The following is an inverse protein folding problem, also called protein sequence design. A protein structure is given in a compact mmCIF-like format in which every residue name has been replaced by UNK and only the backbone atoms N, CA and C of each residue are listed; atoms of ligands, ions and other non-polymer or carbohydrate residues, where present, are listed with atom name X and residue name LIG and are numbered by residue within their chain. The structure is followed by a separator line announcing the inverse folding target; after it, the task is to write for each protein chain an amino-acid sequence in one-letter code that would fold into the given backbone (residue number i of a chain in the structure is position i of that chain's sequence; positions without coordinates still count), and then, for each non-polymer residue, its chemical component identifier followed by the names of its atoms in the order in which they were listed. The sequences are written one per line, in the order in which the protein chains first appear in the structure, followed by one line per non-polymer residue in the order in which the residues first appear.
data_IF_249801098614
#
_entry.id   IF_249801098614
#
_cell.length_a   1.000
_cell.length_b   1.000
_cell.length_c   1.000
_cell.angle_alpha   90.00
_cell.angle_beta   90.00
_cell.angle_gamma   90.00
#
_symmetry.space_group_name_H-M   'P 1'
#
loop_
_entity.id
_entity.type
_entity.pdbx_description
1 polymer ?
#
# COMPACT_ATOMS: atom_id res chain seq x y z
N UNK A 1 9.08 -9.34 -24.24
CA UNK A 1 8.73 -7.88 -23.51
C UNK A 1 7.72 -7.33 -23.19
N UNK A 2 6.73 -8.19 -22.46
CA UNK A 2 5.60 -8.28 -21.89
C UNK A 2 5.07 -6.74 -21.15
N UNK A 3 4.69 -6.02 -21.73
CA UNK A 3 4.39 -4.69 -20.88
C UNK A 3 3.06 -4.93 -20.82
N UNK A 4 3.27 -5.12 -19.33
CA UNK A 4 1.88 -5.17 -18.51
C UNK A 4 0.94 -4.02 -18.85
N UNK A 5 -0.07 -4.02 -19.27
CA UNK A 5 -0.45 -2.82 -20.04
C UNK A 5 -1.41 -2.49 -18.31
N UNK A 6 -0.40 -1.80 -17.67
CA UNK A 6 -1.20 -0.89 -16.69
C UNK A 6 -2.29 -0.06 -16.87
N UNK A 7 -3.55 -0.87 -16.86
CA UNK A 7 -4.54 -0.50 -17.28
C UNK A 7 -4.84 1.03 -16.04
N UNK A 8 -4.66 2.20 -16.65
CA UNK A 8 -4.57 3.54 -16.05
C UNK A 8 -5.53 3.96 -15.47
N UNK A 9 -6.07 3.74 -14.20
CA UNK A 9 -7.23 3.71 -13.69
C UNK A 9 -7.53 5.30 -14.25
N UNK A 10 -8.56 5.32 -15.13
CA UNK A 10 -9.18 6.83 -14.98
C UNK A 10 -9.88 7.76 -13.97
N UNK A 11 -9.56 7.10 -12.74
CA UNK A 11 -10.10 7.91 -11.94
C UNK A 11 -9.14 7.95 -10.68
N UNK A 12 -8.97 8.60 -9.46
CA UNK A 12 -7.99 8.87 -8.46
C UNK A 12 -8.48 7.66 -7.39
N UNK A 13 -7.86 7.67 -6.44
CA UNK A 13 -7.90 6.63 -5.37
C UNK A 13 -8.42 4.98 -5.76
N UNK A 14 -8.19 4.59 -7.11
CA UNK A 14 -7.92 2.86 -7.52
C UNK A 14 -7.60 2.13 -7.06
N UNK A 15 -7.40 1.02 -7.68
CA UNK A 15 -6.41 -0.16 -7.19
C UNK A 15 -4.80 0.39 -7.44
N UNK A 16 -3.63 0.19 -6.91
CA UNK A 16 -2.19 0.51 -7.55
C UNK A 16 -2.08 -1.06 -8.02
N UNK A 17 -2.55 -2.29 -8.14
CA UNK A 17 -2.42 -3.13 -9.35
C UNK A 17 -2.67 -2.88 -10.43
N UNK A 18 -3.34 -2.22 -10.78
CA UNK A 18 -3.61 -1.45 -12.00
C UNK A 18 -3.19 -0.62 -12.81
N UNK A 19 -2.57 0.02 -11.98
CA UNK A 19 -1.74 1.71 -12.26
C UNK A 19 -2.36 2.66 -11.32
N UNK A 20 -1.81 3.32 -10.38
CA UNK A 20 -2.19 4.65 -9.96
C UNK A 20 -1.88 5.96 -11.22
N UNK A 21 -2.68 6.72 -11.41
CA UNK A 21 -2.43 7.79 -11.89
C UNK A 21 -1.28 8.82 -12.03
N UNK A 22 -0.96 9.90 -12.67
CA UNK A 22 0.94 10.10 -12.75
C UNK A 22 1.27 11.05 -11.60
N UNK A 23 0.05 11.68 -11.04
CA UNK A 23 -0.04 12.54 -9.98
C UNK A 23 -0.35 11.67 -8.56
N UNK A 24 -0.50 10.82 -9.08
CA UNK A 24 -0.68 9.59 -7.56
C UNK A 24 0.30 9.00 -7.45
N UNK A 25 0.40 7.90 -6.14
CA UNK A 25 1.35 7.12 -5.34
C UNK A 25 0.97 6.19 -4.87
N UNK A 26 1.42 4.54 -5.22
CA UNK A 26 0.38 3.99 -4.19
C UNK A 26 1.55 3.81 -2.55
N UNK A 27 0.86 3.71 -2.14
CA UNK A 27 0.68 4.37 -0.43
C UNK A 27 0.20 3.12 0.17
N UNK A 28 0.90 2.73 1.43
CA UNK A 28 0.52 1.73 2.25
C UNK A 28 0.48 2.27 3.47
N UNK A 29 -0.85 2.13 4.40
CA UNK A 29 -0.50 2.73 5.92
C UNK A 29 -0.25 1.39 6.63
N UNK A 30 1.04 1.61 7.38
CA UNK A 30 1.09 0.69 8.16
C UNK A 30 0.32 0.09 9.32
N UNK A 31 0.11 -1.43 9.32
CA UNK A 31 -1.25 -1.97 10.28
C UNK A 31 -2.57 -2.07 9.20
N UNK A 32 -2.32 -1.26 7.62
CA UNK A 32 -3.17 -2.11 6.87
C UNK A 32 -2.27 -3.03 6.33
N UNK A 33 -3.41 -3.89 5.38
CA UNK A 33 -3.08 -5.44 4.56
C UNK A 33 -3.26 -4.44 3.28
N UNK A 34 -3.85 -3.58 2.83
CA UNK A 34 -4.09 -3.17 1.67
C UNK A 34 -3.42 -1.87 1.32
N UNK A 35 -3.08 -1.51 -0.01
CA UNK A 35 -2.72 -0.74 -0.85
C UNK A 35 -3.67 0.00 -1.51
N UNK A 36 -3.59 1.85 -2.00
CA UNK A 36 -4.11 2.76 -2.75
C UNK A 36 -3.74 3.49 -2.84
N UNK A 37 -4.07 3.80 -4.20
CA UNK A 37 -3.39 5.17 -4.96
C UNK A 37 -4.14 6.43 -3.99
N UNK A 38 -3.12 7.36 -4.40
CA UNK A 38 -3.29 8.47 -3.52
C UNK A 38 -2.55 9.82 -3.64
N UNK A 39 -3.20 10.86 -4.06
CA UNK A 39 -2.79 11.42 -5.00
C UNK A 39 -2.23 12.79 -3.60
N UNK A 40 -1.45 13.42 -3.75
CA UNK A 40 -0.65 14.31 -2.70
C UNK A 40 -2.02 15.65 -2.71
N UNK A 41 -2.17 15.79 -1.32
CA UNK A 41 -2.99 17.24 -0.90
C UNK A 41 -2.50 18.22 -1.62
N UNK A 42 -3.15 18.98 -2.04
CA UNK A 42 -2.95 19.96 -2.78
C UNK A 42 -2.28 21.25 -1.57
N UNK A 43 -2.05 22.49 -1.90
CA UNK A 43 -1.56 23.43 -1.27
C UNK A 43 -2.82 24.45 -0.28
N UNK A 44 -3.87 23.78 -0.24
CA UNK A 44 -5.51 24.19 0.25
C UNK A 44 -5.72 23.16 1.15
N UNK A 45 -4.79 21.71 1.09
CA UNK A 45 -5.09 20.56 2.01
C UNK A 45 -6.35 19.98 1.22
N UNK A 46 -7.10 20.36 -0.26
CA UNK A 46 -7.88 19.61 -0.92
C UNK A 46 -7.23 18.13 -1.58
N UNK A 47 -8.29 17.50 -2.02
CA UNK A 47 -8.23 16.38 -2.24
C UNK A 47 -9.18 15.87 -3.68
N UNK A 48 -8.92 15.35 -4.58
CA UNK A 48 -9.60 15.13 -6.02
C UNK A 48 -11.29 14.34 -5.22
N UNK A 49 -11.80 14.75 -5.79
CA UNK A 49 -13.33 14.19 -6.04
C UNK A 49 -13.84 13.14 -6.82
N UNK A 50 -12.87 13.03 -8.20
CA UNK A 50 -13.07 11.88 -8.95
C UNK A 50 -12.70 10.93 -8.28
N UNK A 51 -13.64 9.94 -8.06
CA UNK A 51 -13.87 8.63 -7.06
C UNK A 51 -14.28 7.93 -8.56
N UNK A 52 -14.07 6.71 -8.31
CA UNK A 52 -14.27 5.11 -8.99
C UNK A 52 -16.23 4.78 -8.94
N UNK A 53 -16.88 4.75 -10.07
CA UNK A 53 -18.51 4.86 -10.09
C UNK A 53 -18.80 3.55 -9.03
N UNK A 54 -19.59 4.13 -8.55
CA UNK A 54 -19.93 3.16 -6.73
C UNK A 54 -19.46 3.60 -5.38
N UNK A 55 -18.16 4.27 -5.70
CA UNK A 55 -17.36 4.63 -4.15
C UNK A 55 -18.57 5.88 -3.69
N UNK A 56 -18.81 5.85 -1.95
CA UNK A 56 -19.63 6.77 -1.26
C UNK A 56 -18.82 7.63 -0.32
N UNK A 57 -17.24 7.09 -0.57
CA UNK A 57 -16.27 7.23 0.43
C UNK A 57 -16.28 8.53 -0.13
N UNK A 58 -15.96 9.40 1.55
CA UNK A 58 -15.38 11.39 0.98
C UNK A 58 -14.00 11.28 1.09
N UNK A 59 -13.36 12.22 -0.28
CA UNK A 59 -11.95 12.31 0.08
C UNK A 59 -11.56 13.34 1.24
N UNK A 60 -10.28 12.68 2.12
CA UNK A 60 -9.99 14.11 3.20
C UNK A 60 -7.99 14.10 2.65
N UNK A 61 -7.93 14.90 3.15
CA UNK A 61 -6.53 14.76 3.59
C UNK A 61 -6.09 14.67 4.90
N UNK A 62 -5.98 13.58 5.01
CA UNK A 62 -6.24 12.95 6.47
C UNK A 62 -4.86 12.13 6.77
N UNK A 63 -3.82 12.02 5.40
CA UNK A 63 -2.34 10.69 5.54
C UNK A 63 -1.08 12.01 6.13
N UNK A 64 -0.68 11.80 6.80
CA UNK A 64 0.68 12.44 6.86
C UNK A 64 1.67 11.55 7.01
N UNK A 65 2.81 11.25 6.26
CA UNK A 65 3.85 10.68 6.35
C UNK A 65 5.23 10.96 7.09
N UNK A 66 6.29 10.55 8.06
CA UNK A 66 7.07 10.58 8.61
C UNK A 66 7.71 11.99 7.66
N UNK A 67 7.76 11.90 6.48
CA UNK A 67 8.81 13.36 5.78
C UNK A 67 7.92 14.43 6.06
N UNK A 68 6.63 14.47 6.15
CA UNK A 68 5.88 15.47 6.19
C UNK A 68 4.68 15.90 5.48
N UNK A 69 4.99 14.77 4.02
CA UNK A 69 3.90 15.05 2.79
C UNK A 69 2.64 14.66 3.23
N UNK A 70 1.87 15.35 2.69
CA UNK A 70 0.10 14.59 3.11
C UNK A 70 -0.32 14.10 1.75
N UNK A 71 -1.25 13.02 2.24
CA UNK A 71 -1.41 12.41 1.18
C UNK A 71 -3.35 12.31 1.36
N UNK A 72 -3.99 12.27 0.32
CA UNK A 72 -5.62 12.38 0.47
C UNK A 72 -6.05 10.47 -0.05
N UNK A 73 -6.62 10.41 1.15
CA UNK A 73 -7.35 8.72 1.64
C UNK A 73 -8.85 9.09 1.25
N UNK A 74 -9.64 8.18 0.93
CA UNK A 74 -11.13 7.73 0.97
C UNK A 74 -11.43 6.76 2.30
N UNK A 75 -11.98 8.24 3.27
CA UNK A 75 -12.47 7.98 4.28
C UNK A 75 -14.25 7.40 4.08
N UNK A 76 -14.19 5.94 4.63
CA UNK A 76 -15.29 5.09 4.43
C UNK A 76 -15.66 4.54 5.80
N UNK A 77 -16.80 4.37 5.67
CA UNK A 77 -17.61 3.68 7.03
C UNK A 77 -17.65 1.84 7.09
N UNK A 78 -17.88 1.85 6.05
CA UNK A 78 -18.45 0.70 5.49
C UNK A 78 -17.69 0.25 4.16
N UNK A 79 -17.56 -1.47 3.79
CA UNK A 79 -16.96 -1.90 2.70
C UNK A 79 -17.69 -1.25 1.52
N UNK A 80 -18.73 -1.27 1.56
CA UNK A 80 -20.25 -0.39 0.35
C UNK A 80 -19.61 1.02 -0.05
N UNK A 81 -18.92 1.73 0.83
CA UNK A 81 -18.57 2.96 0.04
C UNK A 81 -17.14 2.86 -0.81
N UNK A 82 -16.42 1.82 -0.75
CA UNK A 82 -15.29 1.42 -1.55
C UNK A 82 -15.65 1.02 -2.56
N UNK A 83 -16.64 0.88 -3.13
CA UNK A 83 -17.06 -0.13 -4.41
C UNK A 83 -16.72 -0.96 -4.45
N UNK A 84 -14.98 -1.07 -5.27
CA UNK A 84 -14.67 -2.68 -5.30
C UNK A 84 -13.27 -2.68 -4.30
N UNK A 85 -13.01 -1.86 -3.74
CA UNK A 85 -12.15 -1.92 -2.80
C UNK A 85 -12.78 -2.56 -1.31
N UNK A 86 -11.92 -2.12 -0.10
CA UNK A 86 -12.22 -2.79 1.42
C UNK A 86 -12.09 -1.48 2.12
N UNK A 87 -13.05 -1.07 3.18
CA UNK A 87 -12.90 0.14 3.81
C UNK A 87 -12.27 -0.48 5.49
N UNK A 88 -10.55 -0.44 5.33
CA UNK A 88 -9.94 -0.68 6.61
C UNK A 88 -9.96 0.35 7.13
N UNK A 89 -10.33 -0.20 8.81
CA UNK A 89 -10.53 1.17 10.18
C UNK A 89 -8.76 0.83 10.37
N UNK A 90 -8.31 1.82 10.95
CA UNK A 90 -7.10 2.73 11.33
C UNK A 90 -6.86 3.59 12.41
N UNK A 91 -6.95 3.54 13.38
CA UNK A 91 -6.54 5.06 14.31
C UNK A 91 -8.22 5.53 14.17
N UNK A 92 -9.58 4.86 14.53
CA UNK A 92 -10.50 5.37 14.56
C UNK A 92 -11.23 6.42 13.18
N UNK A 93 -10.05 6.22 12.01
CA UNK A 93 -10.90 6.44 10.65
C UNK A 93 -10.85 5.08 9.74
N UNK A 94 -11.78 5.06 8.66
CA UNK A 94 -12.02 3.92 7.69
C UNK A 94 -11.64 4.56 6.49
N UNK A 95 -10.56 3.78 5.85
CA UNK A 95 -9.78 3.85 4.94
C UNK A 95 -10.26 3.00 3.46
N UNK A 96 -10.32 3.44 2.41
CA UNK A 96 -10.47 2.27 1.48
C UNK A 96 -9.21 2.04 0.82
N UNK A 97 -8.70 0.88 0.94
CA UNK A 97 -7.97 -0.11 0.02
C UNK A 97 -8.37 -1.09 -0.59
N UNK A 98 -7.36 -1.23 -1.44
CA UNK A 98 -7.46 -2.59 -2.33
C UNK A 98 -6.37 -3.45 -1.72
N UNK A 99 -7.10 -5.14 -1.91
CA UNK A 99 -5.97 -6.17 -1.85
C UNK A 99 -4.56 -5.82 -2.52
N UNK A 100 -3.72 -5.79 -1.61
CA UNK A 100 -2.42 -5.41 -2.24
C UNK A 100 -2.08 -6.84 -2.68
N UNK A 101 -0.96 -6.51 -4.41
CA UNK A 101 -0.58 -7.69 -5.20
C UNK A 101 0.71 -7.60 -4.47
N UNK A 102 1.19 -7.33 -3.52
CA UNK A 102 2.61 -7.78 -2.76
C UNK A 102 2.34 -8.65 -1.84
N UNK A 103 0.62 -8.73 -0.99
CA UNK A 103 0.41 -9.77 -0.40
C UNK A 103 -0.17 -11.10 -1.54
N UNK A 104 -0.68 -10.68 -2.35
CA UNK A 104 -0.51 -11.91 -3.06
C UNK A 104 0.57 -13.00 -4.12
N UNK A 105 1.93 -12.13 -3.76
CA UNK A 105 3.20 -12.46 -4.05
C UNK A 105 3.67 -12.94 -2.09
N UNK A 106 2.84 -12.97 -1.16
CA UNK A 106 3.48 -13.78 0.12
C UNK A 106 2.26 -15.40 -0.68
N UNK A 107 3.33 -16.28 -1.30
CA UNK A 107 3.05 -17.43 -0.58
C UNK A 107 3.60 -17.96 1.17
N UNK A 108 2.75 -18.57 1.65
CA UNK A 108 2.74 -19.25 3.00
C UNK A 108 4.35 -19.01 3.29
N UNK A 109 5.05 -17.76 3.74
CA UNK A 109 5.93 -18.15 4.94
C UNK A 109 5.87 -18.01 6.10
N UNK A 110 5.38 -18.81 6.85
CA UNK A 110 5.56 -19.46 7.68
C UNK A 110 5.68 -21.15 7.49
N UNK A 111 6.16 -22.10 7.18
CA UNK A 111 6.75 -23.14 7.63
C UNK A 111 8.38 -23.36 7.34
N UNK A 112 9.08 -23.05 8.55
CA UNK A 112 10.80 -23.92 8.41
C UNK A 112 11.90 -23.93 7.98
N UNK A 113 12.38 -22.94 8.38
CA UNK A 113 13.99 -23.48 8.24
C UNK A 113 14.49 -24.85 7.72
N UNK A 114 14.83 -24.73 6.36
CA UNK A 114 15.74 -25.56 5.96
C UNK A 114 17.25 -25.60 5.23
N UNK A 115 18.18 -25.77 5.65
CA UNK A 115 19.90 -25.59 6.02
C UNK A 115 20.19 -25.80 4.07
N UNK A 116 20.53 -24.72 3.53
CA UNK A 116 21.47 -25.60 2.74
C UNK A 116 22.46 -24.17 2.26
N UNK A 117 23.68 -24.50 2.37
CA UNK A 117 25.45 -23.71 2.52
C UNK A 117 25.40 -23.39 1.12
N UNK A 118 26.41 -22.56 1.15
CA UNK A 118 27.46 -22.10 0.67
C UNK A 118 27.61 -20.70 -0.74
N UNK A 119 28.75 -19.89 -0.40
CA UNK A 119 29.20 -18.77 0.44
C UNK A 119 29.62 -17.78 0.03
N UNK A 120 29.89 -16.22 -0.17
CA UNK A 120 31.15 -15.73 -0.12
C UNK A 120 30.78 -14.54 0.55
N UNK A 121 31.35 -15.07 1.85
CA UNK A 121 32.52 -13.79 2.58
C UNK A 121 32.73 -12.54 2.69
N UNK A 122 31.42 -11.89 2.88
CA UNK A 122 31.63 -10.92 4.23
C UNK A 122 31.23 -11.10 4.93
N UNK A 123 30.90 -11.30 6.78
CA UNK A 123 30.31 -12.03 7.81
C UNK A 123 29.14 -10.91 8.08
N UNK A 124 28.30 -11.48 8.91
CA UNK A 124 26.38 -10.49 9.14
C UNK A 124 27.57 -10.89 10.83
N UNK A 125 27.62 -9.45 11.96
CA UNK A 125 27.74 -10.02 13.32
C UNK A 125 26.94 -10.43 14.37
N UNK A 126 25.87 -11.19 13.77
CA UNK A 126 24.82 -12.25 14.13
C UNK A 126 25.47 -13.75 14.89
N UNK A 127 26.44 -14.29 14.55
CA UNK A 127 26.55 -15.61 15.10
C UNK A 127 28.18 -15.26 15.81
N UNK A 128 28.12 -15.22 17.19
CA UNK A 128 29.09 -15.44 17.87
C UNK A 128 30.38 -15.74 17.53
N UNK A 129 31.38 -15.25 18.01
CA UNK A 129 33.17 -16.39 17.92
C UNK A 129 32.71 -17.38 18.34
N UNK A 130 33.07 -18.34 17.63
CA UNK A 130 33.50 -19.90 18.16
C UNK A 130 34.86 -19.67 18.16
N UNK A 131 35.41 -20.42 20.06
CA UNK A 131 36.63 -20.14 20.43
C UNK A 131 37.83 -21.66 19.76
N UNK A 132 38.18 -21.17 19.16
CA UNK A 132 39.84 -22.47 18.30
C UNK A 132 40.60 -22.07 17.33
N UNK A 133 40.25 -20.62 16.73
CA UNK A 133 41.57 -20.34 16.42
C UNK A 133 42.07 -18.97 16.76
#
# INVERSE_FOLDING_TARGET
MTQVAVATNPTHYGNPSTGCESDEVAVRVSGLSGDFCSPKCDSQGTCPSDVPKGDTATPQCALRTTTGDKYCGLICQADSDCGTGSCQKMMGIGLCTYESSIVKALPAVMTQVAVATNPTHYGNPSTGCESDE
#
